data_IF_557934455115
#
_entry.id   IF_557934455115
#
_cell.length_a   1.000
_cell.length_b   1.000
_cell.length_c   1.000
_cell.angle_alpha   90.00
_cell.angle_beta   90.00
_cell.angle_gamma   90.00
#
_symmetry.space_group_name_H-M   'P 1'
#
loop_
_entity.id
_entity.type
_entity.pdbx_description
1 polymer ?
#
# COMPACT_ATOMS: atom_id res chain seq x y z
N UNK A 1 11.10 13.85 -43.93
CA UNK A 1 9.76 13.55 -43.73
C UNK A 1 9.30 12.71 -42.60
N UNK A 2 10.17 12.56 -41.75
CA UNK A 2 10.09 11.11 -40.42
C UNK A 2 9.68 11.98 -39.40
N UNK A 3 10.86 13.26 -38.80
CA UNK A 3 11.07 13.35 -37.03
C UNK A 3 9.39 14.51 -36.93
N UNK A 4 8.59 14.93 -37.93
CA UNK A 4 7.52 15.23 -37.66
C UNK A 4 5.89 13.92 -36.48
N UNK A 5 6.32 13.11 -37.05
CA UNK A 5 5.56 12.47 -36.72
C UNK A 5 5.74 11.72 -34.97
N UNK A 6 7.30 11.34 -35.05
CA UNK A 6 7.62 10.94 -33.69
C UNK A 6 6.97 12.32 -32.32
N UNK A 7 6.99 13.24 -32.89
CA UNK A 7 6.51 14.11 -31.15
C UNK A 7 5.45 13.73 -31.45
N UNK A 8 4.31 13.87 -32.54
CA UNK A 8 2.87 13.42 -32.23
C UNK A 8 2.40 12.38 -31.64
N UNK A 9 3.21 10.78 -31.97
CA UNK A 9 3.05 9.75 -30.83
C UNK A 9 3.51 10.21 -29.36
N UNK A 10 4.26 10.49 -28.76
CA UNK A 10 4.60 10.93 -27.38
C UNK A 10 3.65 12.04 -27.09
N UNK A 11 3.20 12.52 -27.70
CA UNK A 11 1.95 13.67 -26.94
C UNK A 11 0.75 13.03 -26.84
N UNK A 12 0.43 11.66 -27.46
CA UNK A 12 -0.59 10.99 -27.45
C UNK A 12 -0.57 10.49 -26.36
N UNK A 13 0.56 9.70 -25.64
CA UNK A 13 1.24 8.50 -24.79
C UNK A 13 0.83 9.22 -23.55
N UNK A 14 1.05 10.68 -23.54
CA UNK A 14 1.29 11.56 -22.20
C UNK A 14 -0.32 11.49 -21.72
N UNK A 15 -1.34 11.92 -22.81
CA UNK A 15 -2.88 11.80 -22.54
C UNK A 15 -3.99 10.65 -21.85
N UNK A 16 -2.70 9.57 -22.32
CA UNK A 16 -3.74 8.47 -21.75
C UNK A 16 -3.56 7.74 -20.36
N UNK A 17 -2.59 8.40 -19.42
CA UNK A 17 -2.20 7.99 -18.51
C UNK A 17 -3.17 8.94 -17.55
N UNK A 18 -4.10 9.74 -17.84
CA UNK A 18 -4.20 10.83 -16.42
C UNK A 18 -5.92 10.46 -16.72
N UNK A 19 -6.23 9.15 -16.94
CA UNK A 19 -7.54 8.47 -16.55
C UNK A 19 -7.47 9.19 -14.53
N UNK A 20 -8.72 9.84 -14.27
CA UNK A 20 -8.65 9.69 -12.92
C UNK A 20 -9.07 8.23 -12.67
N UNK A 21 -8.74 7.90 -11.47
CA UNK A 21 -9.33 6.44 -10.65
C UNK A 21 -10.34 7.00 -10.31
N UNK A 22 -12.00 6.19 -11.19
CA UNK A 22 -12.81 6.51 -11.19
C UNK A 22 -13.64 5.80 -9.62
N UNK A 23 -13.72 6.50 -8.46
CA UNK A 23 -13.60 6.12 -7.13
C UNK A 23 -15.24 5.44 -7.59
N UNK A 24 -15.09 4.00 -7.46
CA UNK A 24 -16.59 3.36 -7.42
C UNK A 24 -17.10 3.21 -5.79
N UNK A 25 -17.52 4.46 -5.67
CA UNK A 25 -18.40 5.19 -4.45
C UNK A 25 -19.55 4.17 -4.59
N UNK A 26 -19.70 3.47 -3.24
CA UNK A 26 -21.09 3.12 -2.36
C UNK A 26 -21.51 3.80 -1.42
N UNK A 27 -22.27 4.81 -1.51
CA UNK A 27 -22.58 5.97 -0.56
C UNK A 27 -22.10 5.90 0.80
N UNK A 28 -21.75 6.78 1.38
CA UNK A 28 -21.60 7.72 2.09
C UNK A 28 -21.00 8.72 2.10
N UNK A 29 -21.73 9.91 2.80
CA UNK A 29 -21.21 11.44 1.99
C UNK A 29 -20.03 11.60 2.87
N UNK A 30 -18.90 11.93 2.42
CA UNK A 30 -17.27 12.26 2.57
C UNK A 30 -17.45 13.58 2.83
N UNK A 31 -17.26 14.49 3.70
CA UNK A 31 -16.74 15.75 3.92
C UNK A 31 -15.36 15.52 3.03
N UNK A 32 -15.49 16.37 2.37
CA UNK A 32 -14.19 16.64 1.81
C UNK A 32 -13.37 18.07 1.58
N UNK A 33 -12.49 17.59 2.73
CA UNK A 33 -10.78 17.52 3.03
C UNK A 33 -10.79 17.08 2.40
N UNK A 34 -9.90 18.05 1.16
CA UNK A 34 -8.59 17.10 0.12
C UNK A 34 -7.57 17.14 1.09
N UNK A 35 -7.59 15.33 1.02
CA UNK A 35 -5.44 15.39 1.68
C UNK A 35 -4.75 15.86 0.44
N UNK A 36 -4.29 16.61 0.32
CA UNK A 36 -3.24 16.92 -0.65
C UNK A 36 -2.12 15.70 -0.66
N UNK A 37 -2.74 14.56 -0.31
CA UNK A 37 -2.07 13.32 -0.79
C UNK A 37 -1.84 12.81 -2.18
N UNK A 38 -0.84 12.86 -3.32
CA UNK A 38 -1.34 12.41 -4.54
C UNK A 38 0.11 11.45 -4.69
N UNK A 39 0.07 10.41 -5.38
CA UNK A 39 1.56 9.64 -5.51
C UNK A 39 1.28 9.23 -7.36
N UNK A 40 2.67 9.18 -7.54
CA UNK A 40 2.88 8.60 -9.10
C UNK A 40 3.80 7.51 -9.30
N UNK A 41 3.83 6.42 -9.86
CA UNK A 41 4.74 5.78 -10.49
C UNK A 41 5.86 6.26 -11.25
N UNK A 42 7.08 6.25 -10.56
CA UNK A 42 8.84 6.47 -11.44
C UNK A 42 9.16 5.31 -12.42
N UNK A 43 9.03 4.26 -11.82
CA UNK A 43 8.76 2.86 -11.95
C UNK A 43 8.61 1.51 -11.69
N UNK A 44 8.32 0.40 -12.48
CA UNK A 44 7.62 -0.61 -11.66
C UNK A 44 7.18 -0.94 -10.40
N UNK A 45 8.66 -0.75 -9.39
CA UNK A 45 9.04 -0.82 -8.25
C UNK A 45 8.95 0.42 -7.35
N UNK A 46 9.02 1.73 -8.02
CA UNK A 46 9.30 3.02 -7.38
C UNK A 46 7.97 3.90 -7.63
N UNK A 47 7.74 4.17 -6.43
CA UNK A 47 6.91 5.36 -6.47
C UNK A 47 6.95 6.15 -5.27
N UNK A 48 6.94 7.81 -6.28
CA UNK A 48 6.69 9.43 -5.62
C UNK A 48 5.79 9.03 -5.30
N UNK A 49 5.62 9.74 -3.79
CA UNK A 49 4.44 10.46 -2.81
C UNK A 49 4.51 11.59 -2.32
N UNK A 50 3.47 12.43 -2.45
CA UNK A 50 3.51 13.69 -2.10
C UNK A 50 2.66 13.61 -0.86
N UNK A 51 2.99 14.12 -0.15
CA UNK A 51 2.28 14.86 1.57
C UNK A 51 2.34 15.73 1.52
N UNK A 52 1.03 17.16 1.43
CA UNK A 52 1.63 18.58 1.16
C UNK A 52 2.81 18.99 0.93
N UNK A 53 3.63 19.39 1.72
CA UNK A 53 5.15 20.07 1.30
C UNK A 53 6.20 19.02 0.98
N UNK A 54 6.16 17.40 1.93
CA UNK A 54 7.14 16.14 1.84
C UNK A 54 6.64 15.64 0.36
N UNK A 55 7.24 15.16 0.43
CA UNK A 55 8.08 14.25 -0.61
C UNK A 55 8.93 13.27 -0.43
N UNK A 56 8.46 12.39 -0.93
CA UNK A 56 8.89 11.16 -0.28
C UNK A 56 9.19 9.77 -1.89
N UNK A 57 10.19 8.87 -1.95
CA UNK A 57 10.14 8.01 -2.84
C UNK A 57 9.93 6.54 -1.60
N UNK A 58 9.15 5.50 -2.68
CA UNK A 58 8.79 4.42 -1.86
C UNK A 58 9.59 3.88 -2.86
N UNK A 59 10.75 2.58 -2.98
CA UNK A 59 10.93 1.45 -3.58
C UNK A 59 10.36 0.27 -2.41
N UNK A 60 10.22 -0.77 -3.36
CA UNK A 60 9.92 -2.11 -3.15
C UNK A 60 10.46 -2.94 -3.77
N UNK A 61 11.30 -3.83 -3.04
CA UNK A 61 11.79 -4.99 -3.30
C UNK A 61 11.29 -6.58 -2.55
N UNK A 62 11.64 -7.54 -2.98
CA UNK A 62 10.82 -8.61 -2.36
C UNK A 62 10.97 -8.45 -1.23
N UNK A 63 11.60 -8.32 -0.27
CA UNK A 63 12.08 -8.55 1.39
C UNK A 63 12.67 -6.80 1.78
N UNK A 64 12.19 -5.74 1.00
CA UNK A 64 12.39 -4.66 1.57
C UNK A 64 11.56 -3.77 1.19
N UNK A 65 11.14 -2.82 1.86
CA UNK A 65 10.76 -1.69 1.14
C UNK A 65 11.59 -0.15 1.93
N UNK A 66 11.76 0.45 0.90
CA UNK A 66 12.37 1.73 1.42
C UNK A 66 11.80 3.07 1.29
N UNK A 67 12.09 3.96 2.45
CA UNK A 67 11.45 5.17 2.04
C UNK A 67 12.57 6.29 2.27
N UNK A 68 12.64 7.15 0.66
CA UNK A 68 13.46 8.05 1.02
C UNK A 68 12.93 9.35 1.33
N UNK A 69 12.96 10.12 2.11
CA UNK A 69 12.49 11.65 2.27
C UNK A 69 13.70 12.35 1.02
N UNK A 70 13.09 13.23 0.02
CA UNK A 70 13.69 13.84 -0.70
C UNK A 70 14.42 15.23 -0.38
N UNK A 71 13.73 15.66 0.61
CA UNK A 71 13.83 16.78 1.08
C UNK A 71 15.07 16.75 1.77
N UNK A 72 15.37 15.93 2.78
CA UNK A 72 16.23 15.33 3.73
C UNK A 72 17.39 14.28 3.39
N UNK A 73 17.16 13.78 2.27
CA UNK A 73 18.24 12.80 1.84
C UNK A 73 18.41 11.60 2.27
N UNK A 74 17.29 11.43 3.61
CA UNK A 74 17.11 10.30 4.58
C UNK A 74 16.70 9.22 3.99
N UNK A 75 17.10 8.08 4.08
CA UNK A 75 16.83 6.75 3.89
C UNK A 75 16.34 5.90 5.24
N UNK A 76 15.31 5.35 4.48
CA UNK A 76 14.22 4.28 6.28
C UNK A 76 14.15 3.54 4.96
N UNK A 77 14.17 2.04 5.64
CA UNK A 77 13.94 0.98 5.37
C UNK A 77 12.89 -0.07 6.21
N UNK A 78 12.35 -0.72 5.86
CA UNK A 78 11.47 -2.00 6.49
C UNK A 78 12.18 -3.74 5.80
N UNK A 79 12.70 -4.35 6.48
CA UNK A 79 13.25 -5.44 6.19
C UNK A 79 12.15 -6.56 6.57
N UNK A 80 11.66 -7.25 5.48
CA UNK A 80 10.62 -8.28 5.82
C UNK A 80 11.62 -9.38 5.71
N UNK A 81 11.14 -10.52 6.75
CA UNK A 81 11.85 -11.61 6.90
C UNK A 81 11.12 -12.89 7.89
N UNK A 82 10.66 -14.04 7.04
CA UNK A 82 9.69 -14.80 7.83
C UNK A 82 8.99 -14.53 8.36
N UNK A 83 7.94 -13.60 8.36
CA UNK A 83 6.77 -13.06 9.58
C UNK A 83 7.01 -12.47 10.34
N UNK A 84 8.25 -11.56 9.53
CA UNK A 84 9.06 -10.48 10.89
C UNK A 84 9.22 -9.20 9.99
N UNK A 85 9.14 -7.77 10.86
CA UNK A 85 9.40 -6.79 9.83
C UNK A 85 10.49 -6.05 10.83
N UNK A 86 11.76 -5.66 10.44
CA UNK A 86 12.37 -4.85 11.13
C UNK A 86 12.57 -3.50 10.39
N UNK A 87 12.96 -2.67 11.15
CA UNK A 87 12.27 -1.39 10.92
C UNK A 87 14.04 -0.56 11.02
N UNK A 88 14.35 0.21 9.93
CA UNK A 88 15.73 0.91 10.39
C UNK A 88 15.67 2.54 11.14
N UNK A 89 13.87 2.60 11.11
CA UNK A 89 13.99 4.15 11.67
C UNK A 89 13.83 4.05 12.96
N UNK A 90 13.00 2.58 13.79
CA UNK A 90 12.81 2.31 15.27
C UNK A 90 14.01 1.11 16.08
N UNK A 91 14.56 0.45 15.02
CA UNK A 91 15.61 -0.21 15.53
C UNK A 91 15.10 -1.70 16.06
N UNK A 92 13.30 -1.27 15.63
CA UNK A 92 12.53 -2.44 16.49
C UNK A 92 12.01 -3.36 15.57
N UNK A 93 11.31 -5.04 15.74
CA UNK A 93 11.01 -6.08 15.01
C UNK A 93 9.73 -6.28 15.82
N UNK A 94 8.75 -6.15 14.65
CA UNK A 94 7.36 -6.72 14.88
C UNK A 94 7.20 -8.00 14.04
N UNK A 95 6.79 -9.33 14.94
CA UNK A 95 5.91 -10.24 14.76
C UNK A 95 4.67 -10.31 13.86
N UNK A 96 4.08 -10.76 13.09
CA UNK A 96 3.54 -10.36 12.80
C UNK A 96 2.28 -12.02 12.42
N UNK A 97 2.94 -12.93 12.72
CA UNK A 97 2.21 -14.36 12.57
C UNK A 97 1.92 -14.44 14.33
N UNK A 98 1.36 -13.62 15.12
CA UNK A 98 0.70 -13.98 16.08
C UNK A 98 -0.85 -14.43 15.64
N UNK A 99 -1.33 -15.20 15.83
CA UNK A 99 -2.41 -15.59 15.36
C UNK A 99 -3.52 -14.41 15.78
N UNK A 100 -4.17 -13.67 14.68
CA UNK A 100 -5.13 -13.32 14.18
C UNK A 100 -5.74 -14.25 13.19
N UNK A 101 -6.54 -14.68 13.50
CA UNK A 101 -7.91 -15.49 12.96
C UNK A 101 -7.92 -14.91 11.61
N UNK A 102 -7.43 -15.56 10.37
CA UNK A 102 -7.69 -15.16 9.14
C UNK A 102 -9.19 -15.94 8.56
N UNK A 103 -10.14 -15.38 8.54
CA UNK A 103 -11.55 -15.73 8.17
C UNK A 103 -11.48 -15.82 6.40
N UNK A 104 -11.16 -16.99 6.37
CA UNK A 104 -11.61 -17.57 5.05
C UNK A 104 -13.03 -17.73 4.25
N UNK A 105 -13.41 -16.82 3.97
CA UNK A 105 -14.62 -16.25 3.12
C UNK A 105 -14.26 -16.96 2.04
N UNK A 106 -14.54 -18.35 1.16
CA UNK A 106 -14.43 -18.98 -0.01
C UNK A 106 -15.97 -18.32 -0.53
N UNK A 107 -16.33 -17.13 -1.26
CA UNK A 107 -17.31 -16.20 -2.01
C UNK A 107 -17.73 -17.57 -3.31
N UNK A 108 -18.10 -17.75 -2.95
CA UNK A 108 -19.12 -19.23 -4.11
C UNK A 108 -19.97 -18.20 -5.08
N UNK A 109 -19.24 -18.14 -6.49
CA UNK A 109 -20.25 -17.58 -7.60
C UNK A 109 -20.31 -18.82 -8.64
N UNK A 110 -20.90 -19.43 -8.73
CA UNK A 110 -21.11 -20.41 -9.98
C UNK A 110 -21.39 -19.48 -11.71
N UNK A 111 -20.02 -19.72 -12.39
CA UNK A 111 -20.56 -20.03 -13.35
C UNK A 111 -19.25 -19.61 -13.68
N UNK A 112 -18.61 -20.97 -14.90
CA UNK A 112 -17.47 -21.11 -15.50
C UNK A 112 -16.23 -21.45 -14.94
N UNK A 113 -15.14 -22.15 -15.39
CA UNK A 113 -13.66 -22.18 -15.30
C UNK A 113 -12.38 -20.67 -15.29
N UNK A 114 -13.16 -19.77 -14.57
CA UNK A 114 -12.55 -18.81 -14.19
C UNK A 114 -11.96 -18.95 -12.69
N UNK A 115 -10.88 -18.65 -12.23
CA UNK A 115 -9.91 -18.26 -11.57
C UNK A 115 -11.35 -18.12 -10.38
N UNK A 116 -11.50 -18.82 -9.44
CA UNK A 116 -12.06 -18.22 -8.21
C UNK A 116 -10.83 -17.64 -7.62
N UNK A 117 -11.57 -16.20 -7.10
CA UNK A 117 -10.49 -15.43 -6.45
C UNK A 117 -10.84 -15.32 -4.59
N UNK A 118 -10.05 -15.40 -4.24
CA UNK A 118 -9.81 -15.73 -2.94
C UNK A 118 -10.23 -14.57 -2.14
N UNK A 119 -10.57 -14.04 -1.13
CA UNK A 119 -10.68 -13.00 0.01
C UNK A 119 -10.40 -13.54 1.33
N UNK A 120 -9.21 -12.28 1.66
CA UNK A 120 -9.06 -12.64 3.08
C UNK A 120 -8.59 -11.11 3.86
N UNK A 121 -9.19 -11.17 4.99
CA UNK A 121 -8.87 -10.07 6.02
C UNK A 121 -7.70 -10.70 7.03
N UNK A 122 -6.68 -9.13 7.22
CA UNK A 122 -5.67 -9.46 8.08
C UNK A 122 -6.23 -7.87 9.29
N UNK A 123 -6.01 -8.20 10.27
CA UNK A 123 -5.81 -7.38 11.78
C UNK A 123 -4.53 -6.85 11.74
N UNK A 124 -4.20 -5.31 11.81
CA UNK A 124 -2.82 -4.80 12.46
C UNK A 124 -3.17 -3.79 13.21
N UNK A 125 -2.85 -3.97 14.09
CA UNK A 125 -2.63 -3.40 15.35
C UNK A 125 -1.61 -1.78 15.16
N UNK A 126 -2.58 -0.28 15.66
CA UNK A 126 -1.89 1.07 15.60
C UNK A 126 -0.30 0.24 16.37
N UNK A 127 -0.81 0.05 17.34
CA UNK A 127 0.91 -0.25 17.90
C UNK A 127 1.55 -0.80 17.03
N UNK A 128 1.50 -1.94 16.24
CA UNK A 128 2.46 -2.66 15.37
C UNK A 128 3.29 -1.56 14.39
N UNK A 129 1.98 -0.76 13.74
CA UNK A 129 2.66 0.46 12.84
C UNK A 129 3.51 1.23 13.43
N UNK A 130 2.57 2.09 14.41
CA UNK A 130 3.71 2.86 15.41
C UNK A 130 5.06 2.37 16.09
N UNK A 131 5.25 1.24 16.18
CA UNK A 131 6.46 0.20 16.84
C UNK A 131 7.58 0.32 15.00
N UNK A 132 7.22 0.22 14.21
CA UNK A 132 8.20 0.13 12.78
C UNK A 132 7.81 2.06 12.26
N UNK A 133 7.21 2.51 12.11
CA UNK A 133 7.15 3.64 11.42
C UNK A 133 7.37 4.39 12.52
N UNK A 134 7.86 4.80 13.86
CA UNK A 134 8.09 5.83 14.71
C UNK A 134 6.92 6.78 15.15
N UNK A 135 7.18 7.82 15.98
CA UNK A 135 6.51 8.65 16.25
C UNK A 135 6.28 10.09 15.52
N UNK A 136 7.10 9.83 14.60
CA UNK A 136 6.59 11.36 13.65
C UNK A 136 6.75 11.32 12.34
N UNK A 137 6.06 9.64 11.91
CA UNK A 137 6.49 9.00 10.40
C UNK A 137 4.64 9.74 9.75
N UNK A 138 5.61 10.05 8.64
CA UNK A 138 4.52 10.69 7.76
C UNK A 138 3.64 9.52 6.71
N UNK A 139 2.90 9.89 6.00
CA UNK A 139 2.28 9.10 5.53
C UNK A 139 2.62 8.30 4.96
N UNK A 140 3.78 8.32 3.82
CA UNK A 140 4.43 7.65 3.00
C UNK A 140 5.02 6.19 3.85
N UNK A 141 5.64 6.56 5.19
CA UNK A 141 6.20 5.81 6.27
C UNK A 141 5.23 5.33 6.67
N UNK A 142 4.68 4.91 7.17
CA UNK A 142 3.14 4.41 7.74
C UNK A 142 2.30 3.33 6.68
N UNK A 143 2.13 4.06 5.72
CA UNK A 143 1.86 3.28 4.16
C UNK A 143 2.85 1.87 4.01
N UNK A 144 3.84 2.60 3.75
CA UNK A 144 5.40 1.40 3.78
C UNK A 144 5.50 0.47 4.92
N UNK A 145 5.25 0.94 6.49
CA UNK A 145 5.04 -0.15 7.20
C UNK A 145 3.98 -1.24 6.91
N UNK A 146 2.77 -0.37 6.62
CA UNK A 146 1.88 -1.32 6.15
C UNK A 146 1.84 -2.33 5.60
N UNK A 147 2.61 -2.36 4.35
CA UNK A 147 2.80 -2.99 3.25
C UNK A 147 3.71 -4.21 3.56
N UNK A 148 4.88 -3.47 4.50
CA UNK A 148 5.66 -4.60 4.94
C UNK A 148 4.98 -5.46 6.00
N UNK A 149 4.04 -4.80 6.55
CA UNK A 149 3.45 -6.03 7.71
C UNK A 149 2.53 -7.10 6.59
N UNK A 150 2.16 -6.51 5.58
CA UNK A 150 1.27 -7.72 4.88
C UNK A 150 2.40 -8.61 4.21
N UNK A 151 3.17 -8.14 3.59
CA UNK A 151 4.52 -8.88 3.00
C UNK A 151 4.48 -9.93 3.88
N UNK A 152 5.25 -9.42 5.19
CA UNK A 152 5.29 -10.60 6.22
C UNK A 152 4.36 -11.37 6.59
N UNK A 153 3.08 -11.15 6.53
CA UNK A 153 1.83 -11.84 6.66
C UNK A 153 1.86 -12.89 5.40
N UNK A 154 2.30 -12.55 4.29
CA UNK A 154 2.85 -14.05 3.35
C UNK A 154 1.85 -13.31 2.14
N UNK A 155 1.26 -11.62 2.10
CA UNK A 155 1.04 -11.68 0.75
C UNK A 155 1.63 -10.83 -0.32
N UNK A 156 1.87 -11.11 -0.98
CA UNK A 156 2.83 -10.78 -1.87
C UNK A 156 1.57 -9.87 -2.40
N UNK A 157 1.89 -8.41 -2.54
CA UNK A 157 1.30 -7.24 -3.12
C UNK A 157 1.71 -6.37 -4.02
N UNK A 158 1.96 -6.54 -5.18
CA UNK A 158 2.68 -5.67 -6.09
C UNK A 158 1.68 -4.71 -6.81
N UNK A 159 2.31 -3.50 -6.08
CA UNK A 159 1.63 -1.86 -6.55
C UNK A 159 0.47 -1.73 -4.79
N UNK A 160 0.94 -2.35 -3.65
CA UNK A 160 0.07 -2.21 -2.95
C UNK A 160 0.16 -0.47 -1.73
N UNK A 161 1.05 -0.25 -2.51
CA UNK A 161 1.45 1.28 -1.60
C UNK A 161 0.59 2.04 -2.10
N UNK A 162 0.49 2.42 -3.60
CA UNK A 162 -0.83 3.83 -3.66
C UNK A 162 -2.19 3.01 -3.30
N UNK A 163 -2.40 1.84 -3.10
CA UNK A 163 -4.16 1.48 -3.05
C UNK A 163 -3.89 1.54 -1.30
N UNK A 164 -2.93 1.23 -0.54
CA UNK A 164 -2.69 1.38 0.83
C UNK A 164 -2.79 3.19 1.01
N UNK A 165 -2.22 3.92 0.81
CA UNK A 165 -2.39 5.49 0.68
C UNK A 165 -3.14 6.20 0.14
N UNK A 166 -4.21 5.84 -0.81
CA UNK A 166 -5.51 5.98 -0.66
C UNK A 166 -6.46 5.73 -0.15
N UNK A 167 -6.01 4.94 0.63
CA UNK A 167 -7.65 4.38 1.53
C UNK A 167 -7.14 4.69 2.72
N UNK A 168 -6.17 4.68 3.36
CA UNK A 168 -5.68 5.87 4.89
C UNK A 168 -5.56 7.53 4.78
N UNK A 169 -5.29 8.01 3.45
CA UNK A 169 -5.58 9.37 3.08
C UNK A 169 -6.98 9.61 3.16
N UNK A 170 -7.72 8.67 3.06
CA UNK A 170 -9.58 9.01 2.74
C UNK A 170 -10.10 8.74 4.49
N UNK A 171 -8.94 8.33 5.22
CA UNK A 171 -9.42 8.55 6.97
C UNK A 171 -8.77 9.29 7.93
N UNK A 172 -9.80 10.38 8.20
CA UNK A 172 -9.43 11.55 9.28
C UNK A 172 -8.75 11.14 9.63
N UNK A 173 -7.10 12.12 9.76
CA UNK A 173 -6.42 12.19 11.61
C UNK A 173 -5.97 10.81 11.36
N UNK A 174 -5.75 10.24 10.50
CA UNK A 174 -5.04 8.69 10.19
C UNK A 174 -3.77 8.30 11.25
N UNK A 175 -2.89 9.49 10.33
CA UNK A 175 -1.63 9.71 11.20
C UNK A 175 -1.48 9.67 12.83
N UNK A 176 -2.43 10.94 13.08
CA UNK A 176 -2.05 11.18 14.50
C UNK A 176 -3.18 10.04 15.40
N UNK A 177 -4.06 9.08 14.98
CA UNK A 177 -4.47 7.50 15.61
C UNK A 177 -3.24 7.03 15.70
N UNK A 178 -2.58 6.62 14.82
CA UNK A 178 -1.58 5.76 14.65
C UNK A 178 -0.70 6.12 15.61
N UNK A 179 -0.23 7.57 15.57
CA UNK A 179 0.64 7.66 16.53
C UNK A 179 0.77 7.54 18.41
N UNK A 180 -1.23 7.21 18.43
CA UNK A 180 -1.23 6.99 19.61
C UNK A 180 -0.88 5.30 19.74
N UNK A 181 -0.79 4.75 19.08
CA UNK A 181 -0.35 3.38 19.28
C UNK A 181 -1.28 2.65 20.65
N UNK A 182 -2.38 2.32 19.75
CA UNK A 182 -3.13 1.39 20.41
C UNK A 182 -3.02 -0.03 20.26
N UNK A 183 -3.24 -0.77 21.22
CA UNK A 183 -2.73 -2.23 20.90
C UNK A 183 -4.01 -2.78 21.01
N UNK A 184 -5.02 -2.63 21.59
CA UNK A 184 -6.53 -2.27 20.73
C UNK A 184 -7.37 -2.20 19.81
N UNK A 185 -6.80 -1.57 19.06
CA UNK A 185 -7.49 -0.70 17.75
C UNK A 185 -6.63 -0.79 16.86
N UNK A 186 -6.89 -0.80 15.90
CA UNK A 186 -5.94 -1.41 14.33
C UNK A 186 -6.34 -0.36 13.26
N UNK A 187 -6.30 -1.22 12.03
CA UNK A 187 -6.78 -1.41 10.98
C UNK A 187 -7.08 -2.77 10.85
N UNK A 188 -8.53 -3.25 10.20
CA UNK A 188 -8.84 -4.12 9.44
C UNK A 188 -8.47 -4.54 7.77
N UNK A 189 -7.75 -4.73 7.11
CA UNK A 189 -7.44 -4.59 5.81
C UNK A 189 -8.05 -5.70 4.81
N UNK A 190 -8.99 -6.16 3.98
CA UNK A 190 -9.48 -6.50 3.30
C UNK A 190 -8.34 -7.37 2.05
N UNK A 191 -8.20 -7.86 1.36
CA UNK A 191 -7.45 -8.51 0.29
C UNK A 191 -7.84 -9.37 -0.94
N UNK A 192 -7.93 -9.12 -1.90
CA UNK A 192 -8.49 -10.12 -2.90
C UNK A 192 -7.47 -10.43 -3.74
N UNK A 193 -7.42 -12.03 -3.63
CA UNK A 193 -6.01 -12.38 -5.06
C UNK A 193 -6.11 -12.23 -6.07
N UNK A 194 -5.40 -12.42 -6.97
CA UNK A 194 -5.32 -12.50 -8.01
C UNK A 194 -4.34 -13.08 -9.33
N UNK A 195 -4.43 -13.59 -10.08
CA UNK A 195 -2.88 -14.29 -11.04
C UNK A 195 -2.20 -12.89 -11.14
N UNK A 196 -0.85 -12.91 -11.35
CA UNK A 196 -0.14 -12.24 -12.60
C UNK A 196 1.28 -12.87 -12.90
N UNK A 197 1.34 -12.50 -14.13
CA UNK A 197 3.13 -13.06 -13.91
C UNK A 197 4.03 -12.43 -13.60
N UNK A 198 4.66 -12.69 -12.98
CA UNK A 198 5.59 -11.81 -12.17
C UNK A 198 6.97 -12.53 -13.20
N UNK A 199 8.01 -11.90 -13.39
CA UNK A 199 9.50 -12.46 -13.74
C UNK A 199 9.16 -13.79 -15.24
N UNK A 200 7.68 -14.23 -15.62
CA UNK A 200 7.56 -15.09 -16.51
C UNK A 200 6.74 -16.32 -15.89
N UNK A 201 6.75 -16.50 -14.41
CA UNK A 201 5.94 -17.39 -13.75
C UNK A 201 4.82 -16.60 -13.58
N UNK A 202 3.26 -17.32 -12.94
CA UNK A 202 1.93 -17.19 -12.53
C UNK A 202 2.47 -17.61 -11.24
N UNK A 203 1.92 -16.06 -10.55
CA UNK A 203 2.12 -15.93 -9.11
C UNK A 203 0.73 -15.65 -8.48
N UNK A 204 0.20 -16.20 -7.49
CA UNK A 204 -0.99 -15.05 -6.51
C UNK A 204 -0.70 -14.25 -6.17
N UNK A 205 -0.77 -13.17 -6.20
CA UNK A 205 -0.78 -11.94 -5.87
C UNK A 205 -2.23 -11.33 -5.12
N UNK A 206 -1.96 -10.42 -4.11
CA UNK A 206 -2.81 -9.25 -3.25
C UNK A 206 -3.15 -8.39 -3.86
N UNK A 207 -4.24 -7.58 -3.50
CA UNK A 207 -4.09 -6.48 -3.92
C UNK A 207 -5.41 -6.35 -2.74
N UNK A 208 -5.40 -4.93 -2.21
CA UNK A 208 -5.95 -4.67 -1.11
C UNK A 208 -7.16 -3.38 -1.44
N UNK A 209 -8.78 -4.27 -1.11
CA UNK A 209 -9.19 -3.72 -1.60
C UNK A 209 -10.08 -2.66 -1.02
N UNK A 210 -10.08 -3.21 0.75
CA UNK A 210 -10.33 -2.44 1.84
C UNK A 210 -9.27 -2.15 3.08
N UNK A 211 -9.27 -0.54 3.54
CA UNK A 211 -9.15 -0.26 4.65
C UNK A 211 -10.32 0.10 5.56
N UNK A 212 -10.52 0.13 6.61
CA UNK A 212 -11.23 0.45 8.14
C UNK A 212 -10.97 0.09 9.42
N UNK A 213 -10.93 1.31 10.08
CA UNK A 213 -10.97 1.27 11.56
C UNK A 213 -11.53 0.13 12.16
N UNK A 214 -10.88 -0.16 13.26
CA UNK A 214 -11.70 -1.69 14.22
C UNK A 214 -11.21 -0.71 15.56
#
# INVERSE_FOLDING_TARGET
MVKKSMAFIMSLLIVLCTTPFVNANTGTEFDDSKSDVSCEWIQDDELLVKDGTDLSRIKIDENMVTVTNLKTETEEYFYISEGKVHSSITGETVNVLERDSSEITNSDSTIKKAYKSKTRTTKITYAKIKKLAGGSAGLATIAASIVALLGAAGFLCPGATPQVLSLISGIAGFASTVMKGSSKHGIKTTLKSYKRNVKGDIMECWKVTKIVKY
#
